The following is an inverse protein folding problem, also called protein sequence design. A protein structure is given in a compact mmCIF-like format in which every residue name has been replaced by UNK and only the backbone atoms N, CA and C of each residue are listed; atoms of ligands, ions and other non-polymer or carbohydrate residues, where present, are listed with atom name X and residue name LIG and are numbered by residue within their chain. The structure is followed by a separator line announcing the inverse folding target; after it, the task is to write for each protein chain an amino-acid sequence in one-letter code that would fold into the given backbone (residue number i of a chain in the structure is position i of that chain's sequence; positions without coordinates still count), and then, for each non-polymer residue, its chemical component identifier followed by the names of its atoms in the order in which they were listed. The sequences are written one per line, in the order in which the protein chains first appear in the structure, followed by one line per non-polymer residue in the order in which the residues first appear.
data_IF_717781207719
#
_entry.id   IF_717781207719
#
_cell.length_a   1.000
_cell.length_b   1.000
_cell.length_c   1.000
_cell.angle_alpha   90.00
_cell.angle_beta   90.00
_cell.angle_gamma   90.00
#
_symmetry.space_group_name_H-M   'P 1'
#
loop_
_entity.id
_entity.type
_entity.pdbx_description
1 polymer ?
#
# COMPACT_ATOMS: atom_id res chain seq x y z
N UNK A 1 -3.82 -5.21 22.18
CA UNK A 1 -4.86 -5.31 21.64
C UNK A 1 -4.55 -5.71 19.66
N UNK A 2 -4.46 -6.60 19.35
CA UNK A 2 -4.44 -7.12 18.03
C UNK A 2 -6.26 -7.04 17.47
N UNK A 3 -6.58 -6.12 17.12
CA UNK A 3 -8.00 -5.54 16.77
C UNK A 3 -8.25 -6.41 15.45
N UNK A 4 -7.23 -7.16 14.45
CA UNK A 4 -7.96 -8.18 13.67
C UNK A 4 -8.11 -6.97 12.20
N UNK A 5 -7.38 -5.44 12.42
CA UNK A 5 -8.26 -4.17 11.56
C UNK A 5 -7.00 -4.15 10.64
N UNK A 6 -7.38 -4.64 9.37
CA UNK A 6 -7.03 -4.39 7.96
C UNK A 6 -6.34 -3.18 8.29
N UNK A 7 -4.86 -3.31 7.96
CA UNK A 7 -4.13 -1.75 8.04
C UNK A 7 -4.56 -0.93 6.78
N UNK A 8 -5.60 -0.74 5.86
CA UNK A 8 -6.21 0.05 4.95
C UNK A 8 -5.50 -0.38 3.62
N UNK A 9 -4.84 -1.54 3.43
CA UNK A 9 -4.03 -1.94 2.48
C UNK A 9 -4.15 -3.51 2.10
N UNK A 10 -3.70 -3.76 0.59
CA UNK A 10 -4.04 -5.01 0.27
C UNK A 10 -2.90 -4.92 -1.18
N UNK A 11 -2.74 -6.38 -1.70
CA UNK A 11 -2.14 -6.24 -2.96
C UNK A 11 -2.97 -7.14 -3.73
N UNK A 12 -3.29 -7.35 -4.86
CA UNK A 12 -3.83 -7.84 -5.95
C UNK A 12 -3.10 -8.24 -7.13
N UNK A 13 -3.32 -9.61 -6.75
CA UNK A 13 -2.19 -9.87 -8.85
C UNK A 13 -3.31 -10.65 -9.42
N UNK A 14 -2.93 -9.56 -10.57
CA UNK A 14 -3.51 -9.58 -11.69
C UNK A 14 -3.27 -10.79 -12.98
N UNK A 15 -4.33 -11.36 -13.37
CA UNK A 15 -3.58 -12.39 -14.94
C UNK A 15 -2.94 -11.46 -15.95
N UNK A 16 -2.99 -9.88 -15.90
CA UNK A 16 -2.41 -9.40 -16.65
C UNK A 16 -2.07 -8.34 -16.96
N UNK A 17 -1.15 -7.33 -17.28
CA UNK A 17 -1.23 -5.95 -17.11
C UNK A 17 -2.30 -4.89 -17.18
N UNK A 18 -3.21 -5.63 -18.84
CA UNK A 18 -4.02 -4.28 -19.05
C UNK A 18 -5.43 -4.67 -18.51
N UNK A 19 -5.20 -5.58 -17.45
CA UNK A 19 -6.49 -5.75 -16.32
C UNK A 19 -5.85 -5.04 -15.03
N UNK A 20 -4.71 -4.70 -14.77
CA UNK A 20 -4.55 -4.24 -13.98
C UNK A 20 -4.40 -2.87 -13.94
N UNK A 21 -4.62 -2.31 -15.43
CA UNK A 21 -4.44 -1.36 -15.89
C UNK A 21 -5.75 -0.41 -15.89
N UNK A 22 -6.93 -1.44 -16.18
CA UNK A 22 -8.35 -1.46 -16.66
C UNK A 22 -8.65 -1.02 -14.79
N UNK A 23 -8.35 -2.03 -13.82
CA UNK A 23 -8.43 -1.63 -12.75
C UNK A 23 -8.30 -0.46 -12.09
N UNK A 24 -6.88 -0.52 -12.04
CA UNK A 24 -6.71 1.39 -11.54
C UNK A 24 -7.49 2.11 -12.73
N UNK A 25 -7.57 2.48 -13.13
CA UNK A 25 -8.36 3.50 -13.88
C UNK A 25 -10.03 3.26 -13.45
N UNK A 26 -10.17 2.32 -13.36
CA UNK A 26 -12.16 2.13 -12.72
C UNK A 26 -11.87 2.15 -11.24
N UNK A 27 -11.27 1.75 -10.56
CA UNK A 27 -11.59 1.44 -8.91
C UNK A 27 -10.60 2.99 -8.32
N UNK A 28 -9.36 3.59 -8.74
CA UNK A 28 -8.45 4.37 -8.13
C UNK A 28 -9.70 5.55 -7.82
N UNK A 29 -9.88 6.36 -6.99
CA UNK A 29 -10.50 7.31 -6.44
C UNK A 29 -12.05 6.60 -6.37
N UNK A 30 -12.31 5.76 -6.43
CA UNK A 30 -13.96 5.03 -5.95
C UNK A 30 -14.00 5.30 -4.61
N UNK A 31 -15.46 5.41 -4.10
CA UNK A 31 -15.42 5.18 -2.96
C UNK A 31 -15.83 3.79 -2.34
N UNK A 32 -15.50 3.15 -1.51
CA UNK A 32 -15.63 1.72 -1.01
C UNK A 32 -16.09 2.25 0.37
N UNK A 33 -16.53 1.57 1.11
CA UNK A 33 -17.38 1.52 2.66
C UNK A 33 -17.10 3.02 3.53
N UNK A 34 -17.51 4.12 2.46
CA UNK A 34 -17.39 5.52 3.35
C UNK A 34 -15.62 5.98 3.07
N UNK A 35 -15.08 5.40 2.37
CA UNK A 35 -13.73 5.49 2.32
C UNK A 35 -13.11 5.74 0.20
N UNK A 36 -12.46 6.45 0.24
CA UNK A 36 -11.81 6.75 -1.17
C UNK A 36 -11.10 5.58 -1.39
N UNK A 37 -10.93 4.59 -2.05
CA UNK A 37 -9.54 3.63 -2.44
C UNK A 37 -8.78 4.20 -3.63
N UNK A 38 -7.55 3.98 -3.51
CA UNK A 38 -6.20 3.75 -4.24
C UNK A 38 -6.13 2.78 -4.57
N UNK A 39 -5.83 2.67 -5.46
CA UNK A 39 -5.23 1.55 -6.44
C UNK A 39 -4.18 1.97 -7.77
N UNK A 40 -3.07 1.34 -7.53
CA UNK A 40 -2.02 1.75 -7.96
C UNK A 40 -1.33 0.78 -8.84
N UNK A 41 -0.08 0.51 -9.32
CA UNK A 41 0.89 -0.56 -9.69
C UNK A 41 1.36 -0.53 -8.50
N UNK A 42 1.53 -2.25 -8.23
CA UNK A 42 2.45 -2.65 -7.04
C UNK A 42 3.93 -2.54 -7.57
N UNK A 43 4.26 -1.34 -7.06
CA UNK A 43 5.78 -1.36 -7.07
C UNK A 43 6.50 -2.11 -5.49
N UNK A 44 7.69 -3.00 -5.75
CA UNK A 44 8.44 -3.74 -5.27
C UNK A 44 8.97 -2.31 -4.06
N UNK A 45 8.32 -2.95 -3.07
CA UNK A 45 8.57 -2.33 -1.85
C UNK A 45 10.35 -1.98 -2.15
N UNK A 46 10.93 -0.79 -2.39
CA UNK A 46 12.26 -0.67 -2.00
C UNK A 46 12.69 -0.60 -0.44
N UNK A 47 13.36 -1.80 -0.15
CA UNK A 47 14.07 -1.92 0.93
C UNK A 47 14.26 -0.71 1.60
N UNK A 48 13.58 -0.22 2.46
CA UNK A 48 13.74 1.16 2.83
C UNK A 48 15.11 0.61 3.64
N UNK A 49 16.21 1.62 3.03
CA UNK A 49 17.50 1.46 3.30
C UNK A 49 17.38 1.38 5.05
N UNK A 50 17.78 0.63 5.87
CA UNK A 50 18.49 0.05 7.24
C UNK A 50 18.77 1.49 7.58
N UNK A 51 18.46 2.14 8.09
CA UNK A 51 19.00 3.94 8.39
C UNK A 51 18.31 4.74 9.26
N UNK A 52 17.88 4.66 10.39
CA UNK A 52 19.54 4.83 11.50
C UNK A 52 19.55 4.18 12.78
N UNK A 53 20.68 3.47 13.09
CA UNK A 53 20.63 3.32 14.36
C UNK A 53 21.44 4.24 14.63
N UNK A 54 21.67 5.66 15.52
CA UNK A 54 22.57 6.48 15.15
C UNK A 54 22.45 7.84 16.65
N UNK A 55 23.04 7.19 17.65
CA UNK A 55 22.85 8.45 18.67
C UNK A 55 22.42 8.44 19.98
N UNK A 56 22.37 7.81 21.58
CA UNK A 56 23.51 8.12 21.91
C UNK A 56 23.31 9.90 22.06
N UNK A 57 22.37 10.52 22.79
CA UNK A 57 22.97 11.55 23.27
C UNK A 57 22.01 11.46 24.89
N UNK A 58 22.83 11.09 25.99
CA UNK A 58 23.32 11.84 26.76
C UNK A 58 22.58 12.66 27.62
N UNK A 59 22.14 12.71 28.42
CA UNK A 59 21.75 13.03 29.72
C UNK A 59 21.30 12.59 30.62
#
# INVERSE_FOLDING_TARGET
RDSGRSKGFGFVEMQSDQAAQAAIRGLHGQRMDGRDIVVNEARPREERPGGFGGGRRAY
#
